data_IF_541829775097
#
_entry.id   IF_541829775097
#
_cell.length_a   1.000
_cell.length_b   1.000
_cell.length_c   1.000
_cell.angle_alpha   90.00
_cell.angle_beta   90.00
_cell.angle_gamma   90.00
#
_symmetry.space_group_name_H-M   'P 1'
#
loop_
_entity.id
_entity.type
_entity.pdbx_description
1 polymer ?
#
# COMPACT_ATOMS: atom_id res chain seq x y z
N UNK A 1 -21.81 29.14 -17.09
CA UNK A 1 -21.24 28.60 -16.22
C UNK A 1 -22.02 28.45 -14.50
N UNK A 2 -22.87 27.56 -14.30
CA UNK A 2 -23.12 28.05 -12.90
C UNK A 2 -21.65 27.14 -12.35
N UNK A 3 -21.27 28.60 -11.22
CA UNK A 3 -20.26 28.02 -10.19
C UNK A 3 -21.22 26.58 -9.53
N UNK A 4 -20.87 24.98 -9.71
CA UNK A 4 -21.23 24.39 -8.40
C UNK A 4 -21.04 24.72 -6.78
N UNK A 5 -22.24 25.43 -6.31
CA UNK A 5 -21.91 26.24 -5.14
C UNK A 5 -21.90 24.94 -3.80
N UNK A 6 -21.14 23.63 -4.01
CA UNK A 6 -21.44 22.80 -3.35
C UNK A 6 -19.63 21.79 -3.56
N UNK A 7 -18.84 22.49 -4.41
CA UNK A 7 -17.64 22.23 -4.55
C UNK A 7 -16.82 21.88 -3.20
N UNK A 8 -16.46 20.91 -2.43
CA UNK A 8 -15.23 21.18 -1.48
C UNK A 8 -14.20 21.57 -1.10
N UNK A 9 -13.57 22.66 -0.22
CA UNK A 9 -12.59 22.75 -0.81
C UNK A 9 -11.54 21.93 -0.82
N UNK A 10 -10.57 22.36 -1.43
CA UNK A 10 -9.51 21.00 -1.32
C UNK A 10 -8.76 21.12 -0.18
N UNK A 11 -8.34 19.50 0.02
CA UNK A 11 -7.71 19.01 0.93
C UNK A 11 -6.24 19.98 1.12
N UNK A 12 -5.92 20.34 2.04
CA UNK A 12 -4.22 21.42 2.97
C UNK A 12 -3.41 20.64 1.69
N UNK A 13 -2.04 21.16 1.27
CA UNK A 13 -1.51 20.48 0.83
C UNK A 13 -0.11 19.07 1.83
N UNK A 14 -0.60 20.05 2.83
CA UNK A 14 0.43 19.49 3.87
C UNK A 14 -0.34 18.36 4.79
N UNK A 15 -1.61 18.12 4.90
CA UNK A 15 -2.46 17.15 5.20
C UNK A 15 -2.51 16.14 3.65
N UNK A 16 -2.53 16.26 3.05
CA UNK A 16 -2.14 15.42 1.98
C UNK A 16 -1.16 14.93 1.88
N UNK A 17 0.09 15.41 2.01
CA UNK A 17 1.80 15.10 1.93
C UNK A 17 1.91 13.85 3.38
N UNK A 18 1.14 14.18 4.89
CA UNK A 18 1.06 13.80 5.80
C UNK A 18 0.71 12.36 5.95
N UNK A 19 -0.98 12.51 5.34
CA UNK A 19 -1.44 11.10 4.30
C UNK A 19 -0.73 10.06 3.73
N UNK A 20 0.11 10.62 2.85
CA UNK A 20 0.92 10.14 1.86
C UNK A 20 2.09 9.49 2.75
N UNK A 21 2.45 10.02 3.47
CA UNK A 21 3.69 9.43 4.85
C UNK A 21 3.53 8.35 5.63
N UNK A 22 2.29 8.49 6.14
CA UNK A 22 1.45 7.87 7.33
C UNK A 22 1.08 6.88 6.68
N UNK A 23 0.44 6.65 5.55
CA UNK A 23 0.22 5.52 4.80
C UNK A 23 1.03 4.76 4.62
N UNK A 24 2.34 5.18 3.77
CA UNK A 24 3.35 4.57 2.78
C UNK A 24 3.78 3.63 3.98
N UNK A 25 4.03 4.29 5.86
CA UNK A 25 4.43 3.75 6.67
C UNK A 25 3.69 2.62 7.14
N UNK A 26 2.08 2.69 7.16
CA UNK A 26 2.09 1.92 7.69
C UNK A 26 1.80 0.34 6.76
N UNK A 27 1.79 1.01 5.47
CA UNK A 27 2.20 -0.05 4.49
C UNK A 27 2.68 -1.23 4.44
N UNK A 28 4.15 -0.61 4.42
CA UNK A 28 5.14 -1.61 4.76
C UNK A 28 5.78 -2.01 5.79
N UNK A 29 5.45 -1.31 7.08
CA UNK A 29 5.43 -1.83 8.54
C UNK A 29 4.02 -2.87 8.69
N UNK A 30 3.31 -2.67 8.04
CA UNK A 30 2.24 -3.96 8.19
C UNK A 30 2.57 -5.64 7.45
N UNK A 31 3.52 -5.30 6.75
CA UNK A 31 4.83 -6.53 5.83
C UNK A 31 5.05 -6.92 6.63
N UNK A 32 6.43 -5.92 7.36
CA UNK A 32 7.57 -5.99 7.80
C UNK A 32 6.85 -6.35 9.41
N UNK A 33 6.03 -6.43 10.08
CA UNK A 33 5.73 -6.78 11.60
C UNK A 33 5.26 -8.39 11.03
N UNK A 34 4.33 -8.51 10.02
CA UNK A 34 3.78 -9.63 9.83
C UNK A 34 5.09 -10.74 9.59
N UNK A 35 5.91 -10.56 8.94
CA UNK A 35 6.89 -11.47 8.74
C UNK A 35 8.02 -11.34 9.59
N UNK A 36 8.02 -10.60 10.60
CA UNK A 36 8.74 -10.93 12.13
C UNK A 36 7.65 -11.61 12.60
N UNK A 37 6.86 -11.14 12.93
CA UNK A 37 6.10 -12.26 14.03
C UNK A 37 5.88 -13.66 13.07
N UNK A 38 5.35 -13.26 11.84
CA UNK A 38 5.73 -14.67 11.74
C UNK A 38 7.04 -15.92 11.61
N UNK A 39 7.88 -15.58 11.44
CA UNK A 39 9.46 -15.97 11.32
C UNK A 39 9.45 -16.29 13.29
N UNK A 40 8.92 -15.72 14.03
CA UNK A 40 9.07 -15.77 15.28
C UNK A 40 8.10 -16.58 16.26
N UNK A 41 6.91 -16.50 15.30
CA UNK A 41 5.42 -17.67 15.90
C UNK A 41 6.18 -19.25 15.24
N UNK A 42 6.72 -19.45 14.10
CA UNK A 42 7.09 -20.44 13.39
C UNK A 42 8.05 -20.86 14.16
N UNK A 43 9.04 -20.11 14.98
CA UNK A 43 9.56 -20.76 15.84
C UNK A 43 9.32 -20.99 17.05
N UNK A 44 8.13 -19.94 17.74
CA UNK A 44 7.44 -21.23 18.93
C UNK A 44 6.35 -21.94 18.73
N UNK A 45 5.97 -21.91 17.51
CA UNK A 45 5.02 -23.48 17.42
C UNK A 45 6.22 -24.58 17.30
N UNK A 46 7.06 -24.57 16.38
CA UNK A 46 8.06 -25.54 16.64
C UNK A 46 8.16 -26.24 17.73
N UNK A 47 8.46 -25.12 19.22
CA UNK A 47 8.45 -25.32 20.45
C UNK A 47 7.57 -25.33 20.99
N UNK A 48 6.54 -24.88 21.48
CA UNK A 48 5.76 -24.89 22.40
C UNK A 48 4.01 -25.02 21.65
N UNK A 49 3.53 -24.59 20.16
CA UNK A 49 2.46 -24.61 19.82
C UNK A 49 1.80 -23.34 19.83
N UNK A 50 0.65 -23.20 18.81
CA UNK A 50 0.44 -21.80 18.25
C UNK A 50 -1.31 -20.85 19.35
N UNK A 51 -0.74 -19.59 19.46
CA UNK A 51 -1.74 -18.75 20.34
C UNK A 51 -2.36 -18.72 19.40
N UNK A 52 -3.93 -18.63 19.01
CA UNK A 52 -4.76 -18.11 18.07
C UNK A 52 -4.59 -16.37 17.92
N UNK A 53 -4.42 -15.54 18.68
CA UNK A 53 -4.87 -14.06 18.77
C UNK A 53 -3.61 -13.39 18.26
N UNK A 54 -2.16 -14.27 18.26
CA UNK A 54 -1.29 -13.00 17.69
C UNK A 54 -1.69 -12.92 16.08
N UNK A 55 -2.16 -14.14 15.46
CA UNK A 55 -2.45 -14.45 13.92
C UNK A 55 -3.17 -13.49 13.98
N UNK A 56 -4.13 -12.72 14.25
CA UNK A 56 -5.32 -11.77 14.11
C UNK A 56 -4.80 -10.55 13.85
N UNK A 57 -3.49 -10.03 14.76
CA UNK A 57 -3.58 -8.94 14.79
C UNK A 57 -2.84 -8.57 13.93
N UNK A 58 -1.51 -9.59 13.19
CA UNK A 58 -0.38 -9.02 12.76
C UNK A 58 -1.24 -9.28 10.98
N UNK A 59 -1.57 -10.58 11.15
CA UNK A 59 -1.94 -10.87 9.32
C UNK A 59 -3.22 -10.48 9.10
N UNK A 60 -3.96 -9.90 9.88
CA UNK A 60 -5.46 -8.94 8.87
C UNK A 60 -4.52 -7.69 8.66
N UNK A 61 -4.04 -7.06 9.56
CA UNK A 61 -3.51 -5.34 9.24
C UNK A 61 -2.85 -5.54 8.21
N UNK A 62 -1.54 -6.62 8.02
CA UNK A 62 -0.94 -6.58 6.35
C UNK A 62 -2.12 -6.90 5.48
N UNK A 63 -3.41 -7.38 5.33
CA UNK A 63 -3.99 -8.37 4.54
C UNK A 63 -4.93 -6.70 3.85
N UNK A 64 -5.11 -6.09 4.99
CA UNK A 64 -6.49 -4.52 4.72
C UNK A 64 -5.59 -3.41 4.46
N UNK A 65 -3.82 -3.90 4.49
CA UNK A 65 -3.48 -2.67 4.06
C UNK A 65 -2.85 -3.22 2.55
N UNK A 66 -2.74 -4.24 2.08
CA UNK A 66 -2.96 -4.87 0.41
C UNK A 66 -4.28 -4.72 0.02
N UNK A 67 -5.20 -4.92 0.54
CA UNK A 67 -7.00 -4.38 0.01
C UNK A 67 -6.97 -3.05 -0.67
N UNK A 68 -6.20 -2.38 0.41
CA UNK A 68 -6.71 -0.72 0.58
C UNK A 68 -6.05 -0.12 -0.64
N UNK A 69 -4.40 -0.89 -0.75
CA UNK A 69 -3.43 -0.46 -1.74
C UNK A 69 -3.77 -0.54 -3.07
N UNK A 70 -4.74 -1.75 -3.15
CA UNK A 70 -5.95 -1.86 -4.39
C UNK A 70 -7.08 -1.19 -4.57
N UNK A 71 -7.57 -0.48 -3.80
CA UNK A 71 -8.75 0.65 -3.77
C UNK A 71 -8.40 1.47 -4.08
N UNK A 72 -7.38 2.66 -3.30
CA UNK A 72 -7.14 3.75 -3.30
C UNK A 72 -6.49 3.93 -4.14
N UNK A 73 -6.79 5.04 -4.91
CA UNK A 73 -5.99 5.52 -6.18
C UNK A 73 -5.27 6.75 -6.10
N UNK A 74 -4.23 6.76 -5.09
CA UNK A 74 -3.13 7.34 -4.91
C UNK A 74 -1.75 6.56 -5.62
N UNK A 75 -0.66 7.21 -5.83
CA UNK A 75 0.41 7.06 -6.46
C UNK A 75 1.55 6.57 -5.23
N UNK A 76 1.86 5.01 -5.13
CA UNK A 76 2.97 4.58 -4.59
C UNK A 76 4.59 4.81 -5.32
N UNK A 77 5.28 5.84 -4.48
CA UNK A 77 6.76 5.81 -5.15
C UNK A 77 7.84 5.74 -4.85
N UNK A 78 8.36 5.25 -5.52
CA UNK A 78 9.97 5.07 -4.68
C UNK A 78 10.79 5.50 -3.85
N UNK A 79 10.62 7.11 -3.43
CA UNK A 79 10.97 7.77 -3.04
C UNK A 79 10.74 8.16 -1.72
N UNK A 80 9.02 7.87 -1.64
CA UNK A 80 8.27 7.90 -0.03
C UNK A 80 8.92 6.13 0.23
N UNK A 81 9.22 5.19 0.27
CA UNK A 81 10.09 4.55 0.79
C UNK A 81 11.20 5.02 1.71
N UNK A 82 11.85 5.91 1.58
CA UNK A 82 12.83 6.55 2.63
C UNK A 82 12.25 7.45 4.06
N UNK A 83 11.16 7.84 3.83
CA UNK A 83 10.24 7.99 5.26
C UNK A 83 10.12 6.70 6.09
N UNK A 84 9.79 5.45 6.01
CA UNK A 84 9.49 4.34 6.25
C UNK A 84 10.96 3.71 6.84
N UNK A 85 11.75 4.29 6.12
CA UNK A 85 13.54 3.74 6.57
C UNK A 85 13.63 4.78 7.44
N UNK A 86 13.73 5.87 7.64
CA UNK A 86 13.93 6.82 8.58
C UNK A 86 13.63 6.41 9.88
N UNK A 87 12.06 6.42 9.99
CA UNK A 87 11.00 5.76 10.65
C UNK A 87 11.60 4.70 11.39
N UNK A 88 11.92 3.82 10.87
CA UNK A 88 12.66 2.33 11.30
C UNK A 88 14.09 2.64 12.16
N UNK A 89 14.57 3.74 11.94
CA UNK A 89 16.52 4.00 12.05
C UNK A 89 15.64 5.10 13.29
N UNK A 90 14.72 5.68 13.40
CA UNK A 90 14.16 6.51 14.35
C UNK A 90 13.55 5.55 15.53
N UNK A 91 12.97 4.35 15.47
CA UNK A 91 12.43 3.36 16.07
C UNK A 91 13.61 3.04 16.77
N UNK A 92 14.75 2.52 15.91
CA UNK A 92 15.82 1.45 16.58
C UNK A 92 16.54 2.21 17.72
N UNK A 93 16.65 3.72 17.23
CA UNK A 93 17.19 4.59 18.01
C UNK A 93 16.57 4.87 19.42
N UNK A 94 14.93 4.72 19.20
CA UNK A 94 14.23 4.96 20.13
C UNK A 94 14.36 3.71 21.44
N UNK A 95 14.34 2.44 20.80
CA UNK A 95 14.79 1.04 21.47
C UNK A 95 15.67 0.86 22.25
N UNK A 96 16.97 2.00 21.76
CA UNK A 96 18.22 1.72 22.87
C UNK A 96 17.99 2.47 23.76
N UNK A 97 17.24 3.77 23.39
CA UNK A 97 17.20 4.97 24.78
C UNK A 97 16.06 4.27 25.76
N UNK A 98 14.89 3.07 25.46
CA UNK A 98 14.02 2.79 25.92
C UNK A 98 14.91 1.93 27.05
N UNK A 99 15.39 1.13 26.60
CA UNK A 99 16.22 0.14 27.64
C UNK A 99 16.96 0.65 27.98
N UNK A 100 18.04 1.85 28.14
CA UNK A 100 18.54 2.45 29.05
C UNK A 100 17.87 3.63 30.35
N UNK A 101 16.75 4.03 30.17
CA UNK A 101 15.48 4.65 30.17
C UNK A 101 13.96 4.50 31.00
N UNK A 102 13.94 3.22 30.40
CA UNK A 102 12.86 2.70 30.84
C UNK A 102 12.67 2.00 32.30
N UNK A 103 11.20 1.58 32.81
CA UNK A 103 11.08 1.34 33.83
C UNK A 103 12.59 -0.07 33.65
N UNK A 104 12.80 -0.69 34.82
CA UNK A 104 13.18 -1.83 34.84
C UNK A 104 12.51 -3.08 35.04
N UNK A 105 11.38 -3.31 35.20
CA UNK A 105 10.45 -4.11 34.50
C UNK A 105 9.91 -4.44 33.30
N UNK A 106 9.94 -3.27 32.36
CA UNK A 106 9.79 -2.98 30.65
C UNK A 106 10.96 -2.67 29.38
N UNK A 107 12.44 -2.82 30.68
CA UNK A 107 13.01 -2.58 30.27
C UNK A 107 13.73 -3.06 28.31
N UNK A 108 12.84 -4.35 28.08
CA UNK A 108 13.26 -4.87 26.70
C UNK A 108 11.62 -5.17 26.07
N UNK A 109 11.82 -4.22 25.06
CA UNK A 109 11.14 -3.79 23.72
C UNK A 109 10.39 -5.19 23.32
N UNK A 110 11.66 -5.81 22.78
CA UNK A 110 11.49 -7.37 22.58
C UNK A 110 12.70 -8.34 22.98
N UNK A 111 12.26 -9.21 24.02
CA UNK A 111 13.21 -9.57 24.55
C UNK A 111 13.98 -10.50 23.80
N UNK A 112 13.56 -11.54 22.54
CA UNK A 112 14.13 -12.67 21.67
C UNK A 112 14.78 -11.94 20.85
N UNK A 113 14.63 -10.40 19.96
CA UNK A 113 15.09 -9.72 19.14
C UNK A 113 16.05 -8.89 19.13
N UNK A 114 15.37 -8.11 20.25
CA UNK A 114 16.01 -6.56 20.88
C UNK A 114 16.68 -6.23 22.13
N UNK A 115 17.66 -7.84 22.33
CA UNK A 115 18.24 -7.66 23.96
C UNK A 115 19.35 -6.74 23.44
N UNK A 116 19.13 -5.17 24.17
CA UNK A 116 20.61 -4.26 24.20
C UNK A 116 21.81 -4.64 25.51
N UNK A 117 20.74 -5.57 26.32
CA UNK A 117 21.77 -6.09 27.60
C UNK A 117 22.99 -6.92 27.49
N UNK A 118 21.75 -8.38 27.21
CA UNK A 118 23.27 -9.78 27.11
C UNK A 118 23.17 -9.94 25.57
N UNK A 119 22.74 -9.98 24.96
CA UNK A 119 22.96 -10.13 22.94
C UNK A 119 22.69 -8.80 22.29
N UNK A 120 23.64 -7.95 22.66
CA UNK A 120 23.74 -6.67 22.22
C UNK A 120 24.03 -7.01 20.31
N UNK A 121 25.06 -8.10 20.21
CA UNK A 121 25.47 -8.17 18.42
C UNK A 121 23.86 -8.97 17.94
N UNK A 122 23.01 -9.37 18.48
CA UNK A 122 21.89 -9.86 17.87
C UNK A 122 21.05 -8.87 17.61
N UNK A 123 20.64 -8.15 18.93
CA UNK A 123 20.09 -6.91 18.57
C UNK A 123 20.16 -5.72 17.65
N UNK A 124 21.86 -5.64 17.08
CA UNK A 124 22.35 -4.70 16.37
C UNK A 124 22.24 -5.27 15.04
N UNK A 125 22.11 -6.83 14.84
CA UNK A 125 22.11 -7.62 13.27
C UNK A 125 20.79 -7.41 13.26
N UNK A 126 19.74 -7.72 14.06
CA UNK A 126 18.44 -8.19 13.93
C UNK A 126 17.53 -6.96 13.40
N UNK A 127 18.09 -5.50 14.19
CA UNK A 127 17.69 -3.99 13.61
C UNK A 127 18.42 -4.07 12.04
N UNK A 128 18.94 -4.09 12.25
CA UNK A 128 20.44 -3.89 10.79
C UNK A 128 19.41 -4.50 10.04
N UNK A 129 18.94 -5.77 9.95
CA UNK A 129 18.55 -6.76 8.80
C UNK A 129 17.21 -6.32 8.33
N UNK A 130 16.16 -5.56 9.64
CA UNK A 130 14.54 -5.32 9.88
C UNK A 130 14.94 -4.23 8.96
N UNK A 131 15.81 -3.30 9.16
CA UNK A 131 16.31 -1.74 8.72
C UNK A 131 16.33 -1.52 7.55
N UNK A 132 17.73 -2.52 7.38
CA UNK A 132 18.39 -2.10 6.01
C UNK A 132 18.12 -2.84 4.59
N UNK A 133 17.40 -4.37 4.82
CA UNK A 133 16.51 -5.46 4.39
C UNK A 133 15.75 -5.48 4.50
N UNK A 134 14.62 -6.07 5.32
CA UNK A 134 13.24 -6.26 5.21
C UNK A 134 12.51 -5.48 5.05
N UNK A 135 13.06 -3.93 5.33
CA UNK A 135 11.62 -2.45 4.91
C UNK A 135 12.03 -2.20 3.35
N UNK A 136 13.06 -2.29 2.57
CA UNK A 136 13.64 -2.21 1.75
C UNK A 136 12.82 -3.21 0.58
N UNK A 137 12.54 -4.54 1.24
CA UNK A 137 12.00 -6.02 0.01
C UNK A 137 10.39 -5.64 0.39
N UNK A 138 9.96 -5.14 1.80
CA UNK A 138 8.38 -5.05 1.97
C UNK A 138 7.68 -3.43 1.23
N UNK A 139 8.54 -2.78 1.24
CA UNK A 139 8.28 -1.93 0.31
C UNK A 139 8.23 -2.01 -1.45
N UNK A 140 9.93 -2.62 -1.92
CA UNK A 140 9.45 -3.63 -3.01
C UNK A 140 8.09 -4.29 -3.55
N UNK A 141 7.78 -5.02 -2.39
CA UNK A 141 6.53 -5.69 -2.86
C UNK A 141 5.19 -5.18 -2.81
N UNK A 142 5.48 -3.87 -2.05
CA UNK A 142 3.91 -3.24 -2.31
C UNK A 142 4.11 -2.50 -4.10
N UNK A 143 5.20 -1.83 -4.26
CA UNK A 143 5.62 -1.48 -5.48
C UNK A 143 5.70 -2.12 -6.40
N UNK A 144 5.22 -3.28 -6.57
CA UNK A 144 4.94 -4.61 -7.45
C UNK A 144 3.12 -4.38 -7.13
N UNK A 145 2.71 -4.70 -6.06
CA UNK A 145 1.50 -4.78 -6.01
C UNK A 145 0.56 -3.23 -6.53
N UNK A 146 1.53 -2.50 -6.24
CA UNK A 146 0.99 -1.34 -6.79
C UNK A 146 0.85 -1.44 -8.33
N UNK A 147 2.33 -1.42 -9.39
CA UNK A 147 2.20 -1.72 -10.72
C UNK A 147 1.15 -2.94 -11.44
N UNK A 148 1.01 -3.56 -10.54
CA UNK A 148 -0.26 -4.73 -10.54
C UNK A 148 -1.57 -4.02 -11.04
N UNK A 149 -1.26 -3.34 -9.66
CA UNK A 149 -2.78 -2.56 -9.80
C UNK A 149 -2.94 -1.48 -10.76
N UNK A 150 -2.19 -0.88 -11.40
CA UNK A 150 -1.92 -0.01 -12.64
C UNK A 150 -2.40 -0.79 -13.95
N UNK A 151 -1.38 -1.94 -13.55
CA UNK A 151 -1.67 -2.85 -15.10
C UNK A 151 -2.89 -3.14 -15.43
N UNK A 152 -3.83 -3.96 -14.51
CA UNK A 152 -5.17 -4.23 -14.11
C UNK A 152 -6.01 -3.19 -14.78
N UNK A 153 -5.89 -2.03 -14.14
CA UNK A 153 -7.06 -0.93 -14.24
C UNK A 153 -6.65 -0.19 -15.41
N UNK A 154 -5.43 -0.28 -15.79
CA UNK A 154 -4.88 -0.05 -17.19
C UNK A 154 -5.92 -0.83 -18.38
N UNK A 155 -5.44 -2.45 -18.25
CA UNK A 155 -6.65 -3.12 -19.29
C UNK A 155 -8.00 -2.76 -19.61
N UNK A 156 -8.38 -2.50 -17.79
CA UNK A 156 -9.95 -2.30 -18.00
C UNK A 156 -10.22 -1.05 -18.82
N UNK A 157 -9.66 -0.16 -18.51
CA UNK A 157 -9.58 1.21 -19.29
C UNK A 157 -9.39 1.25 -20.78
N UNK A 158 -8.91 0.33 -21.21
CA UNK A 158 -8.57 0.51 -22.59
C UNK A 158 -9.42 -0.41 -23.47
N UNK A 159 -9.85 -1.56 -22.92
CA UNK A 159 -11.32 -2.46 -23.29
C UNK A 159 -12.38 -1.35 -22.95
N UNK A 160 -12.72 -0.69 -22.34
CA UNK A 160 -13.82 0.47 -22.31
C UNK A 160 -14.35 1.02 -23.47
N UNK A 161 -12.42 2.15 -23.25
CA UNK A 161 -12.32 2.85 -24.28
C UNK A 161 -12.62 2.64 -25.90
N UNK A 162 -11.98 1.38 -26.12
CA UNK A 162 -12.25 0.69 -27.46
C UNK A 162 -13.50 0.26 -27.43
N UNK A 163 -13.99 -0.26 -26.48
CA UNK A 163 -16.11 -0.38 -26.65
C UNK A 163 -16.44 0.82 -27.43
N UNK A 164 -16.16 2.02 -26.22
CA UNK A 164 -16.65 3.24 -26.81
C UNK A 164 -16.67 3.73 -28.12
N UNK A 165 -15.01 3.80 -28.83
CA UNK A 165 -14.87 4.34 -30.02
C UNK A 165 -15.27 3.18 -31.30
N UNK A 166 -15.85 1.85 -30.77
CA UNK A 166 -16.72 0.73 -31.65
C UNK A 166 -18.43 1.42 -31.82
N UNK A 167 -18.29 1.56 -31.17
CA UNK A 167 -20.53 1.55 -30.62
C UNK A 167 -20.16 3.39 -31.73
N UNK A 168 -19.40 4.47 -31.30
CA UNK A 168 -19.31 5.34 -31.95
C UNK A 168 -19.15 5.48 -33.59
N UNK A 169 -18.49 4.77 -34.12
CA UNK A 169 -18.46 4.13 -35.46
C UNK A 169 -19.84 3.68 -36.03
N UNK A 170 -19.79 2.61 -35.23
CA UNK A 170 -20.88 1.98 -35.96
C UNK A 170 -22.47 2.78 -35.94
N UNK A 171 -22.74 3.43 -34.80
CA UNK A 171 -24.01 4.72 -34.68
C UNK A 171 -23.42 6.10 -36.34
N UNK A 172 -22.51 6.05 -36.15
CA UNK A 172 -21.96 7.16 -37.14
C UNK A 172 -22.36 6.38 -38.56
N UNK A 173 -22.16 5.12 -38.79
CA UNK A 173 -21.99 3.90 -40.10
C UNK A 173 -23.71 3.61 -40.10
N UNK A 174 -24.60 3.90 -39.02
CA UNK A 174 -26.03 4.08 -39.44
C UNK A 174 -26.63 5.13 -39.89
N UNK A 175 -26.13 5.97 -38.85
CA UNK A 175 -26.92 7.77 -39.38
C UNK A 175 -26.39 7.72 -41.17
N UNK A 176 -25.58 7.77 -41.40
CA UNK A 176 -24.84 7.80 -42.75
C UNK A 176 -25.68 6.92 -43.70
N UNK A 177 -26.44 5.96 -42.93
CA UNK A 177 -27.03 4.81 -44.52
C UNK A 177 -28.58 5.63 -44.03
N UNK A 178 -29.00 6.24 -42.98
CA UNK A 178 -30.31 6.51 -42.65
C UNK A 178 -30.83 7.55 -43.77
N UNK A 179 -29.52 8.60 -43.50
CA UNK A 179 -29.60 9.68 -44.58
C UNK A 179 -29.83 9.09 -46.13
N UNK A 180 -29.14 8.25 -46.88
CA UNK A 180 -28.97 7.91 -48.12
C UNK A 180 -30.74 7.58 -48.08
N UNK A 181 -30.98 6.18 -47.23
CA UNK A 181 -32.41 6.26 -47.70
C UNK A 181 -33.35 7.35 -47.64
N UNK A 182 -33.68 7.89 -46.93
CA UNK A 182 -34.69 9.30 -46.49
C UNK A 182 -34.30 10.18 -48.01
N UNK A 183 -32.80 10.41 -48.40
CA UNK A 183 -32.96 10.99 -49.43
C UNK A 183 -33.45 10.86 -51.00
N UNK A 184 -33.55 9.45 -50.82
CA UNK A 184 -33.73 8.81 -52.47
C UNK A 184 -35.73 8.89 -52.48
N UNK A 185 -36.21 9.42 -51.64
CA UNK A 185 -37.87 9.05 -51.82
C UNK A 185 -38.26 10.50 -52.43
N UNK A 186 -37.69 11.74 -52.71
CA UNK A 186 -38.06 12.56 -52.99
C UNK A 186 -38.19 13.09 -54.75
N UNK A 187 -37.95 12.35 -54.96
CA UNK A 187 -37.47 12.66 -56.82
C UNK A 187 -38.36 11.83 -58.05
N UNK A 188 -39.96 11.68 -57.23
CA UNK A 188 -40.86 10.78 -58.21
C UNK A 188 -42.11 11.56 -58.23
N UNK A 189 -42.46 12.94 -59.11
CA UNK A 189 -43.40 13.61 -59.01
C UNK A 189 -43.18 14.49 -60.22
#
# INVERSE_FOLDING_TARGET
MVPDGNAQPPVPRGLRWLQLVLWNIACIASLLVTFVWASEDYVRQVRQGTKNFDVQAHGLVAFFMLVDQLLIADTFKLGHMIFTQIYGLVYLAFSVIWFYKGPEDEKYLYEDTLDWGENRLQACLSGGVAVGVLVPIAGLLHLVVFRLREALYGRVRDKDIGYIISLAFELQENNKKERRTTGRGHFTN
#
